data_IF_887861554757
#
_entry.id   IF_887861554757
#
_cell.length_a   1.000
_cell.length_b   1.000
_cell.length_c   1.000
_cell.angle_alpha   90.00
_cell.angle_beta   90.00
_cell.angle_gamma   90.00
#
_symmetry.space_group_name_H-M   'P 1'
#
loop_
_entity.id
_entity.type
_entity.pdbx_description
1 polymer ?
#
# COMPACT_ATOMS: atom_id res chain seq x y z
N UNK A 1 -10.17 -15.24 12.28
CA UNK A 1 -10.18 -14.67 11.08
C UNK A 1 -9.01 -13.66 11.20
N UNK A 2 -7.86 -14.08 10.42
CA UNK A 2 -7.16 -13.37 10.26
C UNK A 2 -6.66 -11.97 9.59
N UNK A 3 -6.82 -10.65 10.21
CA UNK A 3 -7.23 -9.47 9.75
C UNK A 3 -5.67 -9.12 8.99
N UNK A 4 -5.93 -9.08 7.78
CA UNK A 4 -5.02 -8.94 6.64
C UNK A 4 -5.40 -7.33 6.22
N UNK A 5 -4.42 -6.57 6.19
CA UNK A 5 -4.36 -5.36 5.87
C UNK A 5 -3.48 -4.88 4.48
N UNK A 6 -3.97 -4.11 4.02
CA UNK A 6 -3.16 -3.58 3.01
C UNK A 6 -3.24 -1.51 2.62
N UNK A 7 -1.89 -1.34 2.47
CA UNK A 7 -1.91 -0.25 1.69
C UNK A 7 -1.10 0.33 1.27
N UNK A 8 -1.26 1.31 0.27
CA UNK A 8 -0.91 1.45 -1.24
C UNK A 8 -0.47 3.24 -0.91
N UNK A 9 0.83 3.78 -1.20
CA UNK A 9 0.92 4.95 -0.91
C UNK A 9 2.06 5.52 -1.93
N UNK A 10 1.04 6.78 -2.87
CA UNK A 10 1.87 6.64 -4.19
C UNK A 10 2.31 8.17 -3.77
N UNK A 11 3.57 8.17 -4.39
CA UNK A 11 4.57 9.77 -4.26
C UNK A 11 5.35 9.81 -5.49
N UNK A 12 5.75 10.93 -5.95
CA UNK A 12 6.59 11.02 -6.40
C UNK A 12 8.03 11.24 -6.00
N UNK A 13 9.13 10.57 -6.58
CA UNK A 13 10.41 10.33 -6.33
C UNK A 13 11.37 10.64 -7.67
N UNK A 14 12.00 11.69 -7.93
CA UNK A 14 12.45 12.57 -9.13
C UNK A 14 13.20 11.67 -9.70
N UNK A 15 12.53 11.32 -11.16
CA UNK A 15 11.89 11.81 -11.80
C UNK A 15 10.55 11.25 -12.20
N UNK A 16 10.43 10.29 -11.04
CA UNK A 16 9.10 9.43 -11.14
C UNK A 16 8.05 8.87 -10.41
N UNK A 17 6.98 9.22 -10.86
CA UNK A 17 5.95 8.26 -9.79
C UNK A 17 5.69 6.96 -9.15
N UNK A 18 6.09 6.49 -7.84
CA UNK A 18 6.40 5.78 -6.98
C UNK A 18 5.15 4.93 -6.34
N UNK A 19 4.90 3.57 -6.79
CA UNK A 19 3.32 3.04 -5.67
C UNK A 19 4.53 2.21 -4.65
N UNK A 20 4.39 2.38 -2.98
CA UNK A 20 4.99 1.37 -2.66
C UNK A 20 3.57 0.41 -1.93
N UNK A 21 3.47 -0.56 -1.68
CA UNK A 21 2.25 -1.63 -1.32
C UNK A 21 2.91 -2.02 -0.14
N UNK A 22 2.10 -2.09 0.73
CA UNK A 22 2.37 -2.58 2.11
C UNK A 22 1.73 -3.21 2.55
N UNK A 23 1.86 -4.98 2.78
CA UNK A 23 0.91 -5.85 3.16
C UNK A 23 1.19 -6.57 4.53
N UNK A 24 0.26 -6.41 5.43
CA UNK A 24 0.47 -7.09 6.49
C UNK A 24 -0.24 -7.97 7.27
N UNK A 25 0.33 -9.47 7.61
CA UNK A 25 -0.74 -10.49 7.53
C UNK A 25 0.35 -11.03 8.91
N UNK A 26 -0.87 -11.54 9.79
CA UNK A 26 -0.05 -12.52 10.93
C UNK A 26 1.08 -11.42 11.78
N UNK A 27 1.13 -10.54 11.87
CA UNK A 27 2.16 -9.69 12.63
C UNK A 27 3.48 -9.21 11.35
N UNK A 28 3.49 -9.75 10.26
CA UNK A 28 4.37 -9.66 9.51
C UNK A 28 3.96 -8.28 8.41
N UNK A 29 4.92 -7.47 8.23
CA UNK A 29 5.08 -6.54 7.01
C UNK A 29 5.64 -7.13 5.79
N UNK A 30 5.28 -7.07 4.78
CA UNK A 30 5.70 -7.56 3.58
C UNK A 30 5.97 -6.24 2.41
N UNK A 31 6.60 -5.75 1.71
CA UNK A 31 6.70 -4.63 0.45
C UNK A 31 7.27 -4.62 -0.39
N UNK A 32 6.11 -4.20 -1.47
CA UNK A 32 6.29 -4.09 -3.00
C UNK A 32 6.88 -2.73 -3.76
N UNK A 33 7.59 -1.88 -3.99
CA UNK A 33 7.45 -0.75 -4.84
C UNK A 33 7.24 -1.32 -6.45
N UNK A 34 6.79 0.02 -6.61
CA UNK A 34 6.13 -0.42 -8.64
C UNK A 34 6.88 1.00 -8.73
N UNK A 35 6.78 1.30 -10.03
CA UNK A 35 7.46 3.06 -10.57
C UNK A 35 6.22 2.70 -11.61
N UNK A 36 5.20 3.61 -11.59
CA UNK A 36 4.41 4.31 -12.91
C UNK A 36 4.59 5.79 -13.46
N UNK A 37 5.90 6.15 -13.66
CA UNK A 37 6.98 6.81 -14.38
C UNK A 37 6.10 8.39 -14.17
N UNK A 38 5.34 8.42 -14.86
CA UNK A 38 4.04 9.69 -14.82
C UNK A 38 3.27 9.92 -13.64
N UNK A 39 2.80 10.82 -13.80
CA UNK A 39 1.50 10.61 -12.54
C UNK A 39 0.64 10.45 -12.93
N UNK A 40 -0.06 8.80 -12.12
CA UNK A 40 -0.81 7.98 -12.80
C UNK A 40 -2.16 8.85 -12.13
N UNK A 41 -3.13 8.05 -12.90
CA UNK A 41 -4.52 8.71 -12.34
C UNK A 41 -5.30 7.90 -11.01
N UNK A 42 -6.66 7.98 -11.18
CA UNK A 42 -7.19 6.95 -9.75
C UNK A 42 -7.87 5.81 -10.43
N UNK A 43 -7.81 5.96 -11.77
CA UNK A 43 -8.49 4.48 -12.94
C UNK A 43 -7.54 3.92 -12.96
N UNK A 44 -6.20 4.11 -13.48
CA UNK A 44 -4.63 3.53 -13.72
C UNK A 44 -4.02 2.64 -12.71
N UNK A 45 -4.58 3.22 -11.35
CA UNK A 45 -4.19 2.95 -9.93
C UNK A 45 -5.13 1.69 -9.62
N UNK A 46 -6.57 2.08 -9.90
CA UNK A 46 -7.10 1.06 -9.50
C UNK A 46 -7.03 -0.58 -10.88
N UNK A 47 -6.61 -0.06 -11.91
CA UNK A 47 -6.67 -1.12 -13.04
C UNK A 47 -5.35 -2.14 -12.53
N UNK A 48 -4.42 -1.05 -11.98
CA UNK A 48 -3.00 -1.55 -12.08
C UNK A 48 -2.84 -2.28 -10.61
N UNK A 49 -3.89 -2.32 -9.72
CA UNK A 49 -4.13 -2.89 -7.95
C UNK A 49 -4.67 -4.56 -8.79
N UNK A 50 -5.70 -4.42 -9.68
CA UNK A 50 -6.55 -5.23 -9.64
C UNK A 50 -5.93 -6.39 -10.56
N UNK A 51 -5.32 -5.79 -11.74
CA UNK A 51 -4.34 -6.86 -12.93
C UNK A 51 -2.97 -6.93 -12.36
N UNK A 52 -2.04 -6.44 -11.66
CA UNK A 52 -1.03 -6.90 -10.86
C UNK A 52 -1.08 -6.84 -9.77
N UNK A 53 -1.62 -7.14 -8.28
CA UNK A 53 -1.30 -6.97 -7.25
C UNK A 53 -0.94 -8.01 -7.24
N UNK A 54 -2.06 -9.24 -7.11
CA UNK A 54 -1.19 -10.66 -7.10
C UNK A 54 0.10 -11.41 -7.60
N UNK A 55 1.01 -10.73 -9.01
CA UNK A 55 2.07 -10.83 -9.64
C UNK A 55 3.34 -10.03 -8.99
N UNK A 56 2.60 -9.40 -7.83
CA UNK A 56 4.07 -8.04 -7.02
C UNK A 56 4.85 -9.09 -6.21
N UNK A 57 5.81 -8.94 -6.26
CA UNK A 57 7.10 -9.93 -5.76
C UNK A 57 7.57 -8.65 -4.32
N UNK A 58 6.81 -9.49 -3.16
CA UNK A 58 6.69 -8.82 -2.13
C UNK A 58 8.02 -9.00 -1.54
N UNK A 59 9.04 -7.89 -0.69
CA UNK A 59 9.84 -8.41 0.16
C UNK A 59 9.72 -9.68 1.40
N UNK A 60 11.02 -10.01 1.65
CA UNK A 60 10.93 -10.93 3.19
C UNK A 60 9.89 -10.04 4.19
N UNK A 61 9.09 -11.38 4.37
CA UNK A 61 8.46 -10.68 5.94
C UNK A 61 9.07 -10.27 7.19
N UNK A 62 9.09 -8.98 7.69
CA UNK A 62 9.33 -8.40 8.63
C UNK A 62 8.52 -8.46 9.73
N UNK A 63 8.97 -8.96 10.93
CA UNK A 63 8.24 -8.36 12.48
C UNK A 63 7.58 -7.27 12.48
N UNK A 64 6.34 -6.85 12.67
CA UNK A 64 5.76 -5.91 12.82
C UNK A 64 4.64 -5.55 13.99
N UNK A 65 4.87 -4.81 14.54
CA UNK A 65 3.72 -4.66 15.75
C UNK A 65 3.06 -3.40 14.71
N UNK A 66 1.35 -4.42 14.75
CA UNK A 66 0.67 -3.53 13.82
C UNK A 66 0.11 -2.60 14.91
N UNK A 67 0.53 -1.76 14.89
CA UNK A 67 0.38 -0.32 15.42
C UNK A 67 -1.56 0.14 14.55
N UNK A 68 -2.27 -0.28 15.50
CA UNK A 68 -3.58 0.31 15.51
C UNK A 68 -3.41 1.82 15.33
N UNK A 69 -3.69 2.18 13.29
CA UNK A 69 -3.60 3.06 12.95
C UNK A 69 -4.51 4.10 13.75
N UNK A 70 -4.47 4.73 15.05
CA UNK A 70 -5.40 5.89 15.74
C UNK A 70 -5.93 6.68 14.44
N UNK A 71 -6.90 6.56 14.30
CA UNK A 71 -8.00 7.57 12.97
C UNK A 71 -8.08 8.45 13.98
N UNK A 72 -7.71 9.86 13.61
CA UNK A 72 -8.32 11.05 14.61
C UNK A 72 -9.63 10.88 14.52
N UNK A 73 -9.99 11.11 15.73
CA UNK A 73 -11.76 11.20 15.43
C UNK A 73 -12.41 12.15 14.99
N UNK A 74 -11.44 13.43 14.65
CA UNK A 74 -11.85 14.33 13.69
C UNK A 74 -12.07 13.65 12.38
N UNK A 75 -11.35 12.93 11.86
CA UNK A 75 -11.37 12.52 10.76
C UNK A 75 -12.31 10.84 10.32
N UNK A 76 -12.39 10.61 11.43
CA UNK A 76 -13.88 9.12 11.25
C UNK A 76 -15.01 10.35 10.86
N UNK A 77 -15.00 11.92 11.38
CA UNK A 77 -16.69 12.26 11.73
C UNK A 77 -16.20 12.72 10.06
N UNK A 78 -15.76 12.63 9.11
CA UNK A 78 -15.91 13.88 7.76
C UNK A 78 -15.94 12.68 6.84
N UNK A 79 -15.78 11.21 6.95
CA UNK A 79 -16.42 10.21 6.42
C UNK A 79 -17.26 9.69 6.34
#
# INVERSE_FOLDING_TARGET
MDKASGKLTVYFEEPFWVGVFERIEDGKLSVAKVTFGAEPKDYEVQEYIQKYYFSLKFSPAVDTVVKDIKRNPKRMQRE
#
